data_IF_090182577332
#
_entry.id   IF_090182577332
#
_cell.length_a   1.000
_cell.length_b   1.000
_cell.length_c   1.000
_cell.angle_alpha   90.00
_cell.angle_beta   90.00
_cell.angle_gamma   90.00
#
_symmetry.space_group_name_H-M   'P 1'
#
loop_
_entity.id
_entity.type
_entity.pdbx_description
1 polymer ?
#
# COMPACT_ATOMS: atom_id res chain seq x y z
N UNK A 1 -33.72 -35.31 -15.70
CA UNK A 1 -33.17 -34.24 -15.63
C UNK A 1 -32.61 -33.80 -14.12
N UNK A 2 -33.79 -33.34 -13.19
CA UNK A 2 -33.45 -33.05 -11.24
C UNK A 2 -32.06 -34.47 -11.23
N UNK A 3 -31.83 -34.94 -11.44
CA UNK A 3 -30.28 -35.99 -10.81
C UNK A 3 -29.46 -35.74 -11.26
N UNK A 4 -29.30 -35.49 -12.42
CA UNK A 4 -28.19 -35.01 -13.11
C UNK A 4 -27.43 -33.59 -13.01
N UNK A 5 -28.55 -32.70 -12.63
CA UNK A 5 -28.10 -31.55 -11.96
C UNK A 5 -27.58 -31.39 -10.54
N UNK A 6 -28.15 -32.11 -9.84
CA UNK A 6 -27.68 -32.44 -8.47
C UNK A 6 -26.30 -32.99 -8.82
N UNK A 7 -25.91 -34.34 -9.20
CA UNK A 7 -24.86 -34.58 -9.19
C UNK A 7 -23.91 -33.50 -9.73
N UNK A 8 -24.38 -33.00 -10.84
CA UNK A 8 -23.14 -32.16 -11.84
C UNK A 8 -23.06 -30.72 -10.17
N UNK A 9 -23.88 -30.31 -9.66
CA UNK A 9 -23.60 -29.48 -8.59
C UNK A 9 -23.14 -29.23 -7.52
N UNK A 10 -22.96 -31.68 -6.81
CA UNK A 10 -22.20 -32.13 -5.53
C UNK A 10 -21.06 -32.59 -6.34
N UNK A 11 -20.75 -32.36 -7.35
CA UNK A 11 -19.55 -32.68 -8.27
C UNK A 11 -18.31 -30.82 -8.18
N UNK A 12 -19.43 -29.92 -8.40
CA UNK A 12 -18.63 -29.02 -8.56
C UNK A 12 -18.01 -27.96 -7.06
N UNK A 13 -19.25 -28.66 -6.23
CA UNK A 13 -18.73 -28.23 -4.86
C UNK A 13 -17.81 -29.03 -4.72
N UNK A 14 -17.87 -30.08 -4.72
CA UNK A 14 -16.15 -31.44 -4.23
C UNK A 14 -15.03 -30.29 -4.41
N UNK A 15 -15.24 -30.13 -5.99
CA UNK A 15 -13.82 -29.33 -6.80
C UNK A 15 -13.83 -28.31 -6.14
N UNK A 16 -14.34 -27.36 -6.33
CA UNK A 16 -14.50 -26.14 -5.10
C UNK A 16 -14.03 -26.49 -3.94
N UNK A 17 -14.20 -27.11 -2.75
CA UNK A 17 -13.60 -27.45 -1.82
C UNK A 17 -12.64 -27.72 -1.56
N UNK A 18 -11.84 -28.53 -2.24
CA UNK A 18 -10.36 -29.72 -2.43
C UNK A 18 -9.49 -27.83 -2.58
N UNK A 19 -9.81 -26.88 -3.43
CA UNK A 19 -9.05 -25.87 -3.66
C UNK A 19 -7.67 -25.51 -1.85
N UNK A 20 -7.28 -26.34 -1.64
CA UNK A 20 -6.07 -25.96 -0.97
C UNK A 20 -5.50 -24.46 -1.48
N UNK A 21 -5.73 -23.27 -0.47
CA UNK A 21 -4.90 -21.81 -0.90
C UNK A 21 -3.77 -22.12 -0.08
N UNK A 22 -2.81 -22.78 -1.14
CA UNK A 22 -1.31 -22.42 -0.43
C UNK A 22 -0.86 -21.14 -0.03
N UNK A 23 -1.01 -20.31 0.83
CA UNK A 23 -0.26 -19.46 0.99
C UNK A 23 1.08 -19.26 0.56
N UNK A 24 1.34 -18.60 -0.43
CA UNK A 24 2.85 -18.66 -0.99
C UNK A 24 3.59 -17.51 -0.34
N UNK A 25 4.48 -18.28 0.35
CA UNK A 25 5.31 -17.78 1.62
C UNK A 25 6.47 -17.33 0.40
N UNK A 26 6.89 -15.58 0.72
CA UNK A 26 7.61 -15.07 -0.04
C UNK A 26 8.97 -15.99 0.30
N UNK A 27 10.07 -16.06 -1.11
CA UNK A 27 11.39 -16.89 -1.02
C UNK A 27 12.38 -16.13 -0.14
N UNK A 28 12.78 -16.33 0.93
CA UNK A 28 13.59 -15.72 1.84
C UNK A 28 14.94 -15.13 0.72
N UNK A 29 15.19 -13.81 0.99
CA UNK A 29 16.42 -13.31 0.34
C UNK A 29 17.58 -14.10 0.54
N UNK A 30 18.48 -14.39 -0.74
CA UNK A 30 19.64 -15.24 -0.50
C UNK A 30 20.45 -14.50 0.98
N UNK A 31 21.16 -15.30 1.21
CA UNK A 31 21.90 -15.02 2.67
C UNK A 31 23.20 -14.55 2.23
N UNK A 32 23.76 -14.66 0.70
CA UNK A 32 24.59 -13.59 0.30
C UNK A 32 24.07 -13.19 -1.30
N UNK A 33 23.75 -11.69 -1.80
CA UNK A 33 22.79 -11.06 -2.52
C UNK A 33 24.24 -10.98 -3.87
N UNK A 34 25.02 -10.40 -3.44
CA UNK A 34 26.32 -10.04 -3.75
C UNK A 34 25.61 -8.81 -4.53
N UNK A 35 26.59 -8.18 -5.62
CA UNK A 35 26.59 -6.77 -6.40
C UNK A 35 27.61 -6.80 -7.37
N UNK A 36 27.15 -6.43 -8.33
CA UNK A 36 28.35 -5.94 -9.46
C UNK A 36 28.51 -4.31 -9.62
N UNK A 37 30.00 -4.38 -10.23
CA UNK A 37 30.00 -2.66 -10.57
C UNK A 37 28.72 -2.65 -11.52
N UNK A 38 28.43 -3.35 -12.23
CA UNK A 38 27.44 -2.67 -13.56
C UNK A 38 26.09 -2.29 -12.49
N UNK A 39 25.26 -3.22 -11.83
CA UNK A 39 24.31 -3.16 -10.54
C UNK A 39 24.33 -1.30 -10.02
N UNK A 40 25.78 -1.40 -9.37
CA UNK A 40 26.34 -0.17 -8.38
C UNK A 40 26.06 0.89 -9.33
N UNK A 41 26.31 0.91 -11.10
CA UNK A 41 27.19 2.24 -11.37
C UNK A 41 25.56 2.33 -12.56
N UNK A 42 24.41 1.89 -12.24
CA UNK A 42 23.12 1.89 -12.58
C UNK A 42 23.03 3.16 -12.43
N UNK A 43 22.61 4.56 -13.07
CA UNK A 43 21.46 5.66 -12.90
C UNK A 43 20.12 4.87 -13.32
N UNK A 44 19.26 5.56 -12.63
CA UNK A 44 18.36 5.71 -13.29
C UNK A 44 17.49 6.76 -14.19
N UNK A 45 17.05 6.34 -15.05
CA UNK A 45 16.64 7.79 -16.31
C UNK A 45 15.96 8.64 -15.56
N UNK A 46 16.39 9.66 -15.04
CA UNK A 46 15.87 10.51 -14.61
C UNK A 46 16.33 12.31 -14.48
N UNK A 47 15.55 12.86 -15.33
CA UNK A 47 16.32 14.58 -16.07
C UNK A 47 16.19 14.90 -14.33
N UNK A 48 17.32 14.96 -13.43
CA UNK A 48 17.74 15.51 -12.06
C UNK A 48 17.82 16.92 -12.65
N UNK A 49 17.62 17.82 -11.87
CA UNK A 49 17.20 18.85 -12.17
C UNK A 49 17.43 19.82 -10.26
N UNK A 50 18.65 20.88 -10.53
CA UNK A 50 18.35 22.08 -9.51
C UNK A 50 17.85 23.06 -9.74
N UNK A 51 17.61 23.34 -8.02
CA UNK A 51 17.03 24.94 -8.14
C UNK A 51 17.54 26.10 -8.94
N UNK A 52 18.85 26.29 -8.72
CA UNK A 52 19.87 27.18 -9.56
C UNK A 52 19.29 26.78 -11.29
N UNK A 53 19.02 25.38 -11.63
CA UNK A 53 19.21 25.32 -12.83
C UNK A 53 17.26 25.70 -13.19
N UNK A 54 16.29 25.35 -12.39
CA UNK A 54 15.02 26.17 -12.50
C UNK A 54 14.59 27.31 -12.41
N UNK A 55 15.84 28.36 -11.76
CA UNK A 55 15.91 29.56 -11.52
C UNK A 55 16.21 29.83 -13.08
N UNK A 56 17.23 29.21 -13.10
CA UNK A 56 18.31 29.98 -14.85
C UNK A 56 17.13 29.73 -16.07
N UNK A 57 16.41 29.05 -15.92
CA UNK A 57 15.11 28.66 -17.08
C UNK A 57 14.69 29.54 -16.92
N UNK A 58 14.27 30.52 -15.98
CA UNK A 58 12.80 31.68 -15.51
C UNK A 58 13.20 32.54 -15.73
N UNK A 59 14.52 33.02 -15.59
CA UNK A 59 14.97 34.72 -16.06
C UNK A 59 14.11 34.96 -17.31
N UNK A 60 13.92 36.20 -16.98
CA UNK A 60 13.20 36.91 -17.72
C UNK A 60 11.77 36.68 -18.25
N UNK A 61 11.49 35.76 -17.50
CA UNK A 61 10.04 36.04 -17.09
C UNK A 61 9.69 36.47 -16.89
N UNK A 62 7.81 36.87 -16.77
CA UNK A 62 6.58 37.78 -16.05
C UNK A 62 7.11 37.21 -14.71
N UNK A 63 6.53 37.84 -13.70
CA UNK A 63 5.61 37.10 -12.72
C UNK A 63 4.59 36.07 -12.73
N UNK A 64 4.34 34.94 -11.96
CA UNK A 64 3.69 33.76 -11.75
C UNK A 64 3.25 33.26 -10.96
N UNK A 65 2.30 32.66 -10.79
CA UNK A 65 1.50 31.99 -9.60
C UNK A 65 2.06 30.47 -10.28
N UNK A 66 2.71 29.91 -8.95
CA UNK A 66 3.02 29.15 -9.06
C UNK A 66 2.40 27.66 -7.88
N UNK A 67 2.47 26.39 -7.49
CA UNK A 67 1.60 25.85 -6.70
C UNK A 67 2.97 25.02 -5.85
N UNK A 68 3.16 24.72 -4.98
CA UNK A 68 3.66 23.68 -4.41
C UNK A 68 2.58 22.80 -3.26
N UNK A 69 2.87 21.46 -3.77
CA UNK A 69 2.10 20.32 -2.46
C UNK A 69 3.05 20.35 -1.53
N UNK A 70 2.00 19.99 -0.05
CA UNK A 70 2.32 19.90 1.12
C UNK A 70 2.72 19.39 1.93
N UNK A 71 2.64 17.91 1.47
CA UNK A 71 2.89 16.77 2.69
C UNK A 71 4.02 16.18 1.62
N UNK A 72 5.09 16.27 2.32
CA UNK A 72 6.71 15.64 2.60
C UNK A 72 6.95 16.14 0.83
N UNK A 73 6.56 17.54 0.40
CA UNK A 73 6.84 18.29 -0.63
C UNK A 73 7.92 19.88 0.23
N UNK A 74 7.48 20.56 1.26
CA UNK A 74 7.30 21.90 2.25
C UNK A 74 7.70 21.23 3.68
N UNK A 75 6.60 20.45 3.94
CA UNK A 75 6.98 20.03 5.46
C UNK A 75 7.15 18.63 5.58
N UNK A 76 8.13 18.19 5.83
CA UNK A 76 8.07 16.16 6.53
C UNK A 76 7.20 16.56 7.35
N UNK A 77 5.96 15.96 6.95
CA UNK A 77 4.45 15.98 7.69
C UNK A 77 4.45 14.02 8.06
N UNK A 78 5.29 13.43 7.44
CA UNK A 78 4.69 11.93 8.22
C UNK A 78 4.59 11.53 9.72
N UNK A 79 5.05 12.31 10.86
CA UNK A 79 5.00 12.22 11.84
C UNK A 79 3.41 12.21 12.29
N UNK A 80 2.70 13.34 11.51
CA UNK A 80 1.42 13.84 11.89
C UNK A 80 0.97 12.76 11.64
N UNK A 81 0.88 11.89 10.58
CA UNK A 81 0.29 10.85 9.96
C UNK A 81 0.21 9.78 10.75
N UNK A 82 1.68 9.44 11.16
CA UNK A 82 2.22 7.76 11.85
C UNK A 82 1.09 8.18 12.95
N UNK A 83 1.23 9.40 13.69
CA UNK A 83 0.46 9.68 14.90
C UNK A 83 -1.23 9.28 15.03
N UNK A 84 -1.43 9.94 13.74
CA UNK A 84 -2.97 10.05 13.33
C UNK A 84 -3.36 8.32 13.17
N UNK A 85 -2.66 7.13 12.42
CA UNK A 85 -2.93 6.58 12.21
C UNK A 85 -2.81 5.31 13.39
N UNK A 86 -2.01 5.52 14.28
CA UNK A 86 -2.14 4.58 15.52
C UNK A 86 -3.13 5.08 16.66
N UNK A 87 -3.49 6.27 16.40
CA UNK A 87 -4.78 6.88 17.62
C UNK A 87 -6.14 6.40 16.72
N UNK A 88 -6.13 6.43 15.20
CA UNK A 88 -7.39 5.19 14.94
C UNK A 88 -7.43 4.19 15.17
N UNK A 89 -6.22 3.54 14.58
CA UNK A 89 -5.83 2.19 15.13
C UNK A 89 -6.40 1.95 16.57
N UNK A 90 -5.88 2.49 17.79
CA UNK A 90 -6.12 2.46 19.08
C UNK A 90 -8.00 2.65 19.19
N UNK A 91 -8.34 3.40 18.99
CA UNK A 91 -10.34 3.73 18.96
C UNK A 91 -10.55 2.61 18.21
N UNK A 92 -10.35 1.72 16.98
CA UNK A 92 -11.28 1.21 16.46
C UNK A 92 -10.95 0.07 17.32
N UNK A 93 -9.77 -0.57 17.72
CA UNK A 93 -9.76 -1.80 19.10
C UNK A 93 -10.52 -1.16 20.23
N UNK A 94 -10.81 -0.12 20.85
CA UNK A 94 -11.55 0.46 22.12
C UNK A 94 -12.71 -0.11 21.70
N UNK A 95 -13.34 0.20 20.56
CA UNK A 95 -14.83 0.26 19.92
C UNK A 95 -15.07 -1.31 19.95
N UNK A 96 -14.38 -1.95 19.84
CA UNK A 96 -14.48 -3.76 19.16
C UNK A 96 -14.55 -4.61 20.35
N UNK A 97 -13.74 -3.94 21.74
CA UNK A 97 -13.90 -4.66 22.74
C UNK A 97 -15.29 -4.06 23.68
N UNK A 98 -15.93 -3.19 23.81
CA UNK A 98 -17.16 -3.13 24.21
C UNK A 98 -17.71 -4.05 24.27
N UNK A 99 -17.80 -4.67 25.60
CA UNK A 99 -19.13 -6.42 25.77
C UNK A 99 -20.30 -5.92 25.40
N UNK A 100 -20.65 -6.09 24.05
CA UNK A 100 -21.89 -6.02 23.63
C UNK A 100 -23.40 -6.33 24.34
N UNK A 101 -23.58 -4.54 24.78
CA UNK A 101 -25.08 -4.38 25.40
C UNK A 101 -26.21 -5.32 25.11
N UNK A 102 -25.79 -6.28 24.98
CA UNK A 102 -27.49 -7.09 24.21
C UNK A 102 -28.27 -6.98 24.92
N UNK A 103 -29.43 -6.46 24.19
CA UNK A 103 -30.81 -5.60 24.60
C UNK A 103 -31.20 -6.81 25.35
N UNK A 104 -31.53 -6.64 26.57
CA UNK A 104 -32.41 -7.03 27.57
C UNK A 104 -34.11 -6.39 26.60
N UNK A 105 -34.72 -7.45 25.89
CA UNK A 105 -35.96 -7.07 25.92
C UNK A 105 -36.45 -8.44 26.21
N UNK A 106 -37.10 -8.51 27.72
CA UNK A 106 -38.02 -9.32 28.05
C UNK A 106 -39.57 -8.15 28.28
#
# INVERSE_FOLDING_TARGET
MRKITLALSAACLLFSLNSAVVARASAPTPLYTGTTAAILGRAGAHSLVSVAQIENSLMGRAPMAVGFDIDDTVLFSSPGFWAREENVFTRQRSVSEEPGILGKNE
#
